data_IF_640264232561
#
_entry.id   IF_640264232561
#
_cell.length_a   1.000
_cell.length_b   1.000
_cell.length_c   1.000
_cell.angle_alpha   90.00
_cell.angle_beta   90.00
_cell.angle_gamma   90.00
#
_symmetry.space_group_name_H-M   'P 1'
#
loop_
_entity.id
_entity.type
_entity.pdbx_description
1 polymer ?
#
# COMPACT_ATOMS: atom_id res chain seq x y z
N UNK A 1 -43.35 -27.75 -8.01
CA UNK A 1 -43.17 -27.22 -9.16
C UNK A 1 -43.33 -25.57 -9.54
N UNK A 2 -43.03 -24.57 -8.21
CA UNK A 2 -42.80 -23.10 -8.64
C UNK A 2 -41.85 -22.69 -7.91
N UNK A 3 -40.47 -23.02 -7.14
CA UNK A 3 -39.35 -22.19 -6.96
C UNK A 3 -38.90 -21.82 -8.22
N UNK A 4 -38.67 -22.46 -9.47
CA UNK A 4 -37.76 -21.89 -10.27
C UNK A 4 -38.14 -20.61 -11.03
N UNK A 5 -39.11 -19.56 -10.92
CA UNK A 5 -39.44 -18.67 -11.19
C UNK A 5 -39.03 -17.14 -10.92
N UNK A 6 -38.54 -17.34 -9.25
CA UNK A 6 -37.81 -16.29 -8.86
C UNK A 6 -35.99 -16.32 -8.81
N UNK A 7 -35.86 -16.62 -9.48
CA UNK A 7 -34.25 -16.51 -9.64
C UNK A 7 -33.83 -16.16 -10.78
N UNK A 8 -34.91 -16.04 -11.45
CA UNK A 8 -34.26 -15.31 -13.11
C UNK A 8 -34.60 -13.89 -13.21
N UNK A 9 -35.09 -13.18 -12.25
CA UNK A 9 -35.18 -11.92 -12.27
C UNK A 9 -33.92 -11.03 -11.70
N UNK A 10 -33.32 -11.55 -10.50
CA UNK A 10 -32.56 -11.03 -9.74
C UNK A 10 -30.75 -10.84 -10.94
N UNK A 11 -30.80 -11.50 -11.60
CA UNK A 11 -29.83 -11.60 -12.45
C UNK A 11 -29.38 -10.71 -13.56
N UNK A 12 -30.97 -9.99 -13.57
CA UNK A 12 -30.96 -8.49 -15.07
C UNK A 12 -30.64 -7.24 -14.49
N UNK A 13 -30.74 -7.03 -12.86
CA UNK A 13 -30.33 -5.89 -12.45
C UNK A 13 -28.69 -5.23 -12.22
N UNK A 14 -27.67 -6.24 -12.16
CA UNK A 14 -26.75 -6.13 -12.14
C UNK A 14 -25.69 -5.23 -13.26
N UNK A 15 -26.45 -5.22 -14.51
CA UNK A 15 -25.72 -4.75 -16.04
C UNK A 15 -25.86 -3.17 -16.40
N UNK A 16 -26.73 -2.76 -15.17
CA UNK A 16 -27.24 -0.99 -15.50
C UNK A 16 -25.98 -0.21 -14.63
N UNK A 17 -25.06 -0.63 -13.63
CA UNK A 17 -24.62 0.01 -12.78
C UNK A 17 -23.19 0.75 -12.89
N UNK A 18 -22.84 0.04 -14.65
CA UNK A 18 -21.20 -0.25 -14.70
C UNK A 18 -20.91 1.01 -15.70
N UNK A 19 -21.78 2.66 -15.49
CA UNK A 19 -21.41 3.31 -16.55
C UNK A 19 -21.47 5.32 -16.25
N UNK A 20 -21.40 5.44 -14.49
CA UNK A 20 -21.66 6.05 -14.17
C UNK A 20 -20.24 6.35 -13.64
N UNK A 21 -19.14 7.22 -14.54
CA UNK A 21 -18.05 7.85 -12.47
C UNK A 21 -16.57 7.90 -14.02
N UNK A 22 -16.40 8.72 -14.92
CA UNK A 22 -15.40 9.72 -15.81
C UNK A 22 -15.81 10.83 -14.88
N UNK A 23 -15.13 10.93 -13.76
CA UNK A 23 -14.75 12.51 -13.43
C UNK A 23 -13.38 12.55 -13.03
N UNK A 24 -12.23 13.66 -14.56
CA UNK A 24 -11.29 13.84 -13.31
C UNK A 24 -11.44 15.04 -12.90
N UNK A 25 -10.25 14.77 -11.82
CA UNK A 25 -9.45 15.73 -10.94
C UNK A 25 -8.54 16.56 -11.57
N UNK A 26 -8.98 17.55 -12.13
CA UNK A 26 -8.24 18.55 -12.58
C UNK A 26 -6.88 18.77 -11.43
N UNK A 27 -5.77 18.34 -12.17
CA UNK A 27 -4.40 18.20 -10.97
C UNK A 27 -4.01 20.23 -10.75
N UNK A 28 -4.12 20.57 -9.95
CA UNK A 28 -3.72 21.95 -9.68
C UNK A 28 -2.08 21.98 -9.40
N UNK A 29 -1.66 22.12 -10.28
CA UNK A 29 0.36 22.18 -10.78
C UNK A 29 0.78 23.58 -9.20
N UNK A 30 1.00 22.65 -8.65
CA UNK A 30 1.63 23.43 -7.46
C UNK A 30 2.95 24.08 -7.93
N UNK A 31 2.70 25.75 -7.74
CA UNK A 31 3.82 26.26 -7.99
C UNK A 31 5.49 26.09 -6.83
N UNK A 32 5.95 26.38 -7.49
CA UNK A 32 7.63 26.13 -7.00
C UNK A 32 7.50 26.82 -5.54
N UNK A 33 8.26 26.23 -4.39
CA UNK A 33 8.09 26.76 -2.95
C UNK A 33 9.21 28.32 -3.08
N UNK A 34 8.58 29.44 -2.56
CA UNK A 34 9.78 30.56 -2.96
C UNK A 34 10.15 30.88 -1.32
N UNK A 35 11.46 30.32 -1.24
CA UNK A 35 11.92 30.79 -0.09
C UNK A 35 12.87 32.21 -0.26
N UNK A 36 12.18 33.10 1.02
CA UNK A 36 12.50 34.31 0.67
C UNK A 36 14.12 34.46 0.97
N UNK A 37 15.03 34.77 0.16
CA UNK A 37 15.91 35.48 0.70
C UNK A 37 16.24 36.43 1.46
N UNK A 38 16.94 36.21 3.00
CA UNK A 38 17.34 37.48 3.62
C UNK A 38 17.02 36.88 5.10
N UNK A 39 16.38 36.12 5.59
CA UNK A 39 16.71 35.72 7.06
C UNK A 39 17.37 34.33 7.21
N UNK A 40 18.31 34.34 8.38
CA UNK A 40 19.30 33.17 8.31
C UNK A 40 18.17 32.04 8.91
N UNK A 41 17.60 31.19 8.97
CA UNK A 41 17.36 29.96 9.12
C UNK A 41 18.02 28.97 10.22
N UNK A 42 17.12 29.34 11.70
CA UNK A 42 17.86 29.17 12.79
C UNK A 42 17.36 26.96 12.56
N UNK A 43 18.54 26.37 12.98
CA UNK A 43 18.44 24.72 12.49
C UNK A 43 18.02 24.35 13.73
N UNK A 44 16.92 23.00 13.93
CA UNK A 44 16.64 22.88 15.11
C UNK A 44 17.16 21.13 15.43
N UNK A 45 18.09 21.03 13.84
CA UNK A 45 19.20 19.78 14.06
C UNK A 45 20.45 20.10 13.37
N UNK A 46 21.85 19.92 14.37
CA UNK A 46 22.93 20.44 13.66
C UNK A 46 23.67 19.51 12.66
N UNK A 47 24.20 19.99 11.60
CA UNK A 47 24.82 19.21 10.38
C UNK A 47 25.54 17.86 11.27
N UNK A 48 26.29 18.17 12.27
CA UNK A 48 27.03 16.85 13.43
C UNK A 48 25.49 15.65 13.32
N UNK A 49 24.70 15.88 13.50
CA UNK A 49 23.30 14.66 13.41
C UNK A 49 22.90 14.32 12.37
N UNK A 50 23.57 14.79 11.23
CA UNK A 50 22.71 14.39 9.90
C UNK A 50 22.72 12.72 9.74
N UNK A 51 22.21 12.60 8.89
CA UNK A 51 21.48 11.43 8.79
C UNK A 51 22.60 10.49 7.69
N UNK A 52 23.25 9.76 7.91
CA UNK A 52 24.77 9.25 6.79
C UNK A 52 23.80 8.06 5.87
N UNK A 53 23.63 8.78 4.50
CA UNK A 53 23.20 7.65 3.61
C UNK A 53 24.44 7.21 2.82
N UNK A 54 24.43 5.84 3.30
CA UNK A 54 25.59 4.56 2.97
C UNK A 54 24.76 4.05 2.12
N UNK A 55 26.00 4.14 0.69
CA UNK A 55 25.78 3.56 -0.76
C UNK A 55 24.84 4.48 -1.82
N UNK A 56 25.45 5.57 -1.81
CA UNK A 56 24.95 6.66 -3.02
C UNK A 56 24.71 6.19 -4.06
N UNK A 57 25.36 5.23 -5.10
CA UNK A 57 24.74 5.02 -6.12
C UNK A 57 24.22 4.13 -6.35
N UNK A 58 23.85 3.09 -5.51
CA UNK A 58 23.11 1.92 -5.53
C UNK A 58 21.75 2.86 -5.38
N UNK A 59 20.71 2.18 -6.11
CA UNK A 59 19.16 3.23 -6.19
C UNK A 59 18.44 3.10 -5.23
N UNK A 60 18.53 4.08 -4.00
CA UNK A 60 17.75 4.22 -2.48
C UNK A 60 17.10 5.16 -2.25
N UNK A 61 16.58 4.91 -1.44
CA UNK A 61 15.19 5.78 -1.26
C UNK A 61 14.96 5.89 0.01
N UNK A 62 15.21 7.08 0.60
CA UNK A 62 15.17 7.37 2.18
C UNK A 62 13.80 7.66 2.40
N UNK A 63 13.20 7.40 3.57
CA UNK A 63 11.72 7.81 3.82
C UNK A 63 11.61 8.42 4.95
N UNK A 64 11.17 9.99 5.38
CA UNK A 64 10.91 10.93 6.06
C UNK A 64 10.58 11.99 6.52
N UNK A 65 10.16 12.27 7.51
CA UNK A 65 8.65 13.07 7.47
C UNK A 65 8.94 14.57 8.31
N UNK A 66 9.11 15.52 8.04
CA UNK A 66 9.04 16.68 8.36
C UNK A 66 8.15 17.18 9.47
N UNK A 67 8.46 17.56 10.80
CA UNK A 67 7.49 17.81 11.76
C UNK A 67 8.41 18.76 12.60
N UNK A 68 7.79 19.28 13.79
CA UNK A 68 8.37 20.50 14.47
C UNK A 68 7.76 22.11 14.34
N UNK A 69 8.48 22.56 15.37
CA UNK A 69 8.76 24.13 15.17
C UNK A 69 9.16 24.87 13.76
N UNK A 70 10.79 24.17 13.17
CA UNK A 70 11.59 24.20 12.27
C UNK A 70 11.64 23.09 11.31
N UNK A 71 10.50 22.52 10.44
CA UNK A 71 10.54 21.10 9.91
C UNK A 71 11.43 20.90 8.90
N UNK A 72 13.21 20.10 9.65
CA UNK A 72 13.99 20.41 8.95
C UNK A 72 15.07 18.95 8.99
N UNK A 73 15.13 18.17 8.16
CA UNK A 73 16.19 17.17 8.15
C UNK A 73 17.06 17.25 7.30
N UNK A 74 18.32 16.37 7.78
CA UNK A 74 19.58 16.82 7.00
C UNK A 74 20.10 15.34 6.71
N UNK A 75 20.61 15.26 5.70
CA UNK A 75 21.09 14.08 5.09
C UNK A 75 22.95 14.26 5.07
N UNK A 76 23.86 13.55 5.45
CA UNK A 76 24.98 12.94 4.63
C UNK A 76 25.28 12.27 3.89
N UNK A 77 25.94 12.44 2.51
CA UNK A 77 26.20 11.50 1.34
C UNK A 77 27.36 11.43 0.94
N UNK A 78 28.37 10.34 1.22
CA UNK A 78 29.68 10.29 0.63
C UNK A 78 29.92 8.89 0.07
N UNK A 79 30.02 9.67 -1.49
CA UNK A 79 30.22 8.63 -2.63
C UNK A 79 31.87 7.88 -2.22
N UNK A 80 31.57 6.68 -2.85
CA UNK A 80 32.77 5.51 -2.70
C UNK A 80 34.01 5.36 -3.88
N UNK A 81 32.85 6.25 -5.26
CA UNK A 81 33.56 6.51 -6.44
C UNK A 81 32.96 7.88 -6.94
N UNK A 82 33.89 8.29 -7.89
CA UNK A 82 33.48 9.48 -8.75
C UNK A 82 32.56 9.26 -9.75
N UNK A 83 31.44 9.75 -9.77
CA UNK A 83 30.19 9.57 -10.65
C UNK A 83 28.77 11.05 -10.67
N UNK A 84 27.75 10.81 -11.63
CA UNK A 84 26.84 11.73 -11.57
C UNK A 84 26.04 11.03 -10.67
N UNK A 85 25.00 11.75 -9.86
CA UNK A 85 23.87 11.22 -9.45
C UNK A 85 22.82 12.33 -9.44
N UNK A 86 21.74 11.72 -9.63
CA UNK A 86 20.20 12.12 -9.82
C UNK A 86 19.82 12.32 -8.14
N UNK A 87 19.25 13.29 -7.52
CA UNK A 87 18.48 13.26 -6.46
C UNK A 87 16.93 13.81 -6.75
N UNK A 88 16.14 13.05 -6.14
CA UNK A 88 14.58 13.42 -6.37
C UNK A 88 14.43 13.78 -5.40
N UNK A 89 13.17 14.74 -5.01
CA UNK A 89 12.38 14.99 -4.05
C UNK A 89 11.13 14.58 -3.73
N UNK A 90 10.66 13.29 -3.27
CA UNK A 90 9.04 12.73 -3.78
C UNK A 90 7.93 13.11 -3.03
N UNK A 91 6.67 12.99 -2.83
CA UNK A 91 5.98 13.43 -2.00
C UNK A 91 4.48 12.29 -2.25
N UNK A 92 4.60 11.72 -1.10
CA UNK A 92 2.67 10.55 -1.95
C UNK A 92 1.79 11.94 -2.22
N UNK A 93 0.61 11.65 -3.29
CA UNK A 93 0.33 11.61 -3.73
C UNK A 93 -1.10 12.86 -3.05
N UNK A 94 -1.04 11.68 -2.22
CA UNK A 94 -2.14 11.62 -0.75
C UNK A 94 -2.23 12.54 -0.08
N UNK A 95 -0.98 13.52 0.03
CA UNK A 95 -0.38 14.77 0.95
C UNK A 95 -0.21 15.83 0.18
N UNK A 96 -0.84 17.12 0.34
CA UNK A 96 -0.32 18.05 -0.69
C UNK A 96 1.09 18.34 0.16
N UNK A 97 2.59 18.11 -0.29
CA UNK A 97 3.58 18.56 0.21
C UNK A 97 4.41 19.64 -0.51
N UNK A 98 4.78 20.95 0.10
CA UNK A 98 5.17 21.95 -0.10
C UNK A 98 6.78 21.79 0.36
N UNK A 99 7.60 20.77 0.52
CA UNK A 99 8.75 20.79 0.59
C UNK A 99 9.95 20.70 -0.44
N UNK A 100 10.82 21.52 -0.01
CA UNK A 100 11.85 22.07 -0.83
C UNK A 100 13.21 21.05 -0.57
N UNK A 101 13.96 20.44 -1.36
CA UNK A 101 15.59 19.92 -1.15
C UNK A 101 16.69 21.53 -1.61
N UNK A 102 17.41 21.40 -0.77
CA UNK A 102 18.65 21.97 -0.50
C UNK A 102 19.81 21.09 -0.42
N UNK A 103 20.59 21.42 -1.83
CA UNK A 103 22.20 20.68 -2.09
C UNK A 103 22.78 21.67 -1.42
N UNK A 104 24.01 20.85 -0.66
CA UNK A 104 24.70 21.55 -0.21
C UNK A 104 26.36 20.93 -0.42
N UNK A 105 27.11 22.01 -1.59
CA UNK A 105 28.42 21.36 -1.87
C UNK A 105 29.76 22.02 -1.39
N UNK A 106 30.70 21.24 -0.85
CA UNK A 106 31.97 21.64 -0.70
C UNK A 106 33.09 22.11 -1.74
N UNK A 107 32.62 21.79 -3.40
CA UNK A 107 33.50 21.63 -4.10
C UNK A 107 32.94 22.64 -5.56
N UNK A 108 32.15 23.19 -5.67
CA UNK A 108 31.62 24.38 -6.85
C UNK A 108 31.01 25.44 -5.88
N UNK A 109 31.45 26.62 -6.49
CA UNK A 109 30.81 28.09 -6.53
C UNK A 109 29.46 28.42 -7.38
N UNK A 110 30.02 27.54 -8.37
CA UNK A 110 28.42 28.23 -9.50
C UNK A 110 27.82 28.62 -9.70
N UNK A 111 27.06 27.85 -8.23
CA UNK A 111 25.54 27.92 -8.51
C UNK A 111 24.65 28.03 -7.07
N UNK A 112 25.50 28.93 -6.47
CA UNK A 112 25.31 29.65 -4.99
C UNK A 112 24.15 30.13 -5.15
N UNK A 113 23.04 30.00 -4.41
CA UNK A 113 21.53 31.18 -4.18
C UNK A 113 22.39 30.96 -2.41
N UNK A 114 22.33 32.07 -2.36
CA UNK A 114 22.16 32.41 -0.46
C UNK A 114 21.00 32.54 0.02
N UNK A 115 20.78 30.92 0.18
CA UNK A 115 19.55 30.61 1.71
C UNK A 115 19.47 30.92 3.11
N UNK A 116 20.58 31.54 3.03
CA UNK A 116 20.36 32.00 4.78
C UNK A 116 20.05 30.54 5.90
N UNK A 117 20.68 29.58 4.96
CA UNK A 117 21.11 28.10 5.53
C UNK A 117 22.31 28.56 6.19
N UNK A 118 22.66 28.34 7.70
CA UNK A 118 23.77 28.07 8.42
C UNK A 118 24.69 26.71 7.54
N UNK A 119 25.69 27.00 7.44
CA UNK A 119 27.06 26.13 6.86
C UNK A 119 27.49 25.02 7.69
N UNK A 120 27.72 24.08 7.31
CA UNK A 120 28.79 23.30 8.41
C UNK A 120 30.04 23.84 8.66
N UNK A 121 30.50 23.43 10.23
CA UNK A 121 31.54 24.47 10.39
C UNK A 121 33.09 24.31 9.52
N UNK A 122 32.95 22.92 9.03
CA UNK A 122 34.74 22.51 8.52
C UNK A 122 34.17 22.71 7.12
N UNK A 123 33.70 23.61 6.09
CA UNK A 123 34.63 24.19 4.88
C UNK A 123 33.90 24.84 4.19
N UNK A 124 34.35 25.60 3.17
CA UNK A 124 33.94 26.28 2.17
C UNK A 124 32.43 25.68 1.31
N UNK A 125 31.45 25.73 1.89
CA UNK A 125 30.13 24.79 1.41
C UNK A 125 28.77 25.82 0.53
N UNK A 126 28.55 25.53 -0.38
CA UNK A 126 27.50 26.37 -1.36
C UNK A 126 26.49 25.94 -1.24
N UNK A 127 25.30 26.63 -1.09
CA UNK A 127 23.95 25.89 -1.24
C UNK A 127 22.91 26.60 -2.23
N UNK A 128 22.36 24.95 -3.22
CA UNK A 128 21.84 24.94 -4.20
C UNK A 128 20.78 24.86 -3.79
N UNK A 129 19.47 25.42 -4.41
CA UNK A 129 17.92 24.80 -4.24
C UNK A 129 17.88 23.97 -5.38
N UNK A 130 17.38 23.05 -5.38
CA UNK A 130 16.97 22.04 -6.15
C UNK A 130 15.73 22.10 -6.79
N UNK A 131 15.36 22.43 -8.22
CA UNK A 131 14.38 23.10 -8.65
C UNK A 131 13.28 21.95 -8.97
N UNK A 132 11.90 22.04 -8.93
CA UNK A 132 11.30 21.75 -9.74
C UNK A 132 11.49 21.33 -10.98
N UNK A 133 10.74 19.98 -11.26
CA UNK A 133 10.95 19.12 -12.86
C UNK A 133 9.95 20.78 -14.11
N UNK A 134 10.76 20.82 -14.68
CA UNK A 134 9.66 22.08 -15.77
C UNK A 134 8.43 21.70 -16.17
N UNK A 135 7.73 20.08 -15.98
CA UNK A 135 6.76 19.96 -16.15
C UNK A 135 6.29 18.98 -14.60
N UNK A 136 5.27 18.68 -14.54
CA UNK A 136 4.65 18.09 -13.48
C UNK A 136 4.94 16.44 -14.03
N UNK A 137 5.68 15.49 -12.95
CA UNK A 137 6.00 14.07 -13.18
C UNK A 137 5.55 13.77 -12.02
N UNK A 138 5.15 12.58 -12.12
CA UNK A 138 4.78 11.49 -11.10
C UNK A 138 5.65 10.24 -11.32
N UNK A 139 5.77 9.62 -9.92
CA UNK A 139 7.11 8.60 -9.82
C UNK A 139 6.18 7.67 -9.29
N UNK A 140 5.97 6.29 -9.83
CA UNK A 140 4.97 5.56 -9.40
C UNK A 140 6.42 4.40 -8.91
N UNK A 141 6.17 4.06 -7.28
CA UNK A 141 7.00 3.29 -6.85
C UNK A 141 6.39 1.88 -7.20
N UNK A 142 7.07 0.92 -7.48
CA UNK A 142 6.34 -0.41 -8.06
C UNK A 142 6.31 -0.99 -6.79
N UNK A 143 7.37 -1.10 -5.88
CA UNK A 143 7.50 -1.84 -4.77
C UNK A 143 6.36 -1.51 -3.55
N UNK A 144 6.18 -0.34 -3.47
CA UNK A 144 5.16 0.09 -2.75
C UNK A 144 3.88 0.40 -3.38
N UNK A 145 3.62 0.14 -4.21
CA UNK A 145 2.03 0.22 -5.30
C UNK A 145 1.82 1.61 -5.25
N UNK A 146 2.80 2.81 -4.76
CA UNK A 146 2.81 4.05 -4.40
C UNK A 146 2.72 4.85 -5.75
N UNK A 147 2.17 5.96 -5.78
CA UNK A 147 2.05 7.33 -6.67
C UNK A 147 2.94 8.35 -5.88
N UNK A 148 3.89 9.16 -6.39
CA UNK A 148 5.00 10.13 -5.68
C UNK A 148 4.52 11.33 -7.01
N UNK A 149 4.12 12.49 -6.40
CA UNK A 149 4.42 13.80 -6.91
C UNK A 149 6.32 13.73 -7.09
N UNK A 150 6.48 14.44 -7.84
CA UNK A 150 8.45 14.98 -8.14
C UNK A 150 7.95 15.87 -7.70
N UNK A 151 8.50 16.52 -6.22
CA UNK A 151 8.69 18.34 -5.83
C UNK A 151 9.58 18.63 -6.36
N UNK A 152 10.70 18.29 -6.32
CA UNK A 152 12.23 18.42 -6.93
C UNK A 152 13.01 17.20 -7.46
N UNK A 153 14.21 17.84 -8.54
CA UNK A 153 14.71 16.99 -9.40
C UNK A 153 16.00 17.47 -9.55
N UNK A 154 16.94 17.30 -9.51
CA UNK A 154 18.82 17.22 -9.94
C UNK A 154 20.06 16.73 -10.11
N UNK A 155 20.35 16.62 -10.75
CA UNK A 155 22.08 15.83 -11.09
C UNK A 155 22.77 16.60 -10.85
N UNK A 156 23.88 15.74 -10.21
CA UNK A 156 24.84 16.28 -8.81
C UNK A 156 26.25 15.49 -9.85
N UNK A 157 27.04 16.02 -10.15
CA UNK A 157 28.45 15.50 -10.44
C UNK A 157 29.34 15.19 -9.23
N UNK A 158 29.32 14.28 -8.42
CA UNK A 158 29.86 13.95 -6.94
C UNK A 158 31.35 13.11 -7.24
N UNK A 159 32.31 13.99 -6.27
CA UNK A 159 33.70 13.00 -5.99
C UNK A 159 33.65 11.46 -5.17
N UNK A 160 34.12 11.29 -5.17
CA UNK A 160 34.50 9.93 -4.06
C UNK A 160 35.56 10.56 -2.91
N UNK A 161 34.91 10.61 -1.71
CA UNK A 161 35.61 10.37 -0.46
C UNK A 161 35.03 12.10 -0.24
N UNK A 162 34.29 13.28 -0.70
CA UNK A 162 33.75 14.26 -0.51
C UNK A 162 32.50 13.64 0.31
N UNK A 163 32.04 14.88 1.37
CA UNK A 163 30.87 14.99 1.45
C UNK A 163 30.04 16.33 1.45
N UNK A 164 28.71 15.46 0.69
CA UNK A 164 27.68 16.79 0.13
C UNK A 164 26.76 16.71 1.35
N UNK A 165 25.82 17.52 1.54
CA UNK A 165 24.70 17.34 2.37
C UNK A 165 23.20 17.76 0.99
N UNK A 166 22.60 16.79 1.80
CA UNK A 166 21.03 16.65 1.44
C UNK A 166 20.14 17.80 2.49
N UNK A 167 19.23 18.97 2.24
CA UNK A 167 18.58 19.14 3.02
C UNK A 167 17.14 19.02 2.60
N UNK A 168 16.46 18.58 3.19
CA UNK A 168 14.91 18.38 3.02
C UNK A 168 14.37 19.55 4.20
N UNK A 169 13.46 20.56 3.36
CA UNK A 169 12.93 21.65 5.01
C UNK A 169 11.63 22.10 3.97
N UNK A 170 10.67 22.08 4.79
CA UNK A 170 9.13 23.09 4.66
C UNK A 170 9.21 24.60 4.95
N UNK A 171 8.87 25.01 3.92
CA UNK A 171 9.07 26.89 4.05
C UNK A 171 8.10 27.24 4.80
N UNK A 172 6.84 26.14 4.87
CA UNK A 172 5.39 27.00 5.50
C UNK A 172 4.91 26.39 7.08
N UNK A 173 6.47 25.01 7.27
CA UNK A 173 6.12 24.95 8.72
C UNK A 173 5.40 24.17 8.65
N UNK A 174 4.99 22.93 7.49
CA UNK A 174 3.61 22.06 7.86
C UNK A 174 4.28 20.78 7.78
N UNK A 175 3.64 19.72 8.55
CA UNK A 175 3.81 18.40 8.72
C UNK A 175 4.03 17.70 7.32
N UNK A 176 4.73 17.12 6.66
CA UNK A 176 4.96 16.65 5.40
C UNK A 176 5.89 15.59 5.30
N UNK A 177 5.28 14.50 5.14
CA UNK A 177 5.68 13.07 4.24
C UNK A 177 6.78 13.54 2.88
N UNK A 178 7.73 12.83 3.12
CA UNK A 178 8.65 12.72 1.67
C UNK A 178 9.45 11.29 1.53
N UNK A 179 10.02 11.26 -0.05
CA UNK A 179 10.80 10.32 0.22
C UNK A 179 12.01 11.09 -0.66
N UNK A 180 13.34 10.56 -0.38
CA UNK A 180 14.35 11.04 -0.85
C UNK A 180 14.72 10.41 -2.00
N UNK A 181 14.86 10.23 -3.20
CA UNK A 181 15.01 9.01 -3.92
C UNK A 181 17.13 9.50 -4.40
N UNK A 182 17.55 8.45 -4.50
CA UNK A 182 18.88 8.77 -4.68
C UNK A 182 19.06 7.51 -6.23
N UNK A 183 19.37 8.23 -7.26
CA UNK A 183 19.05 7.67 -8.14
C UNK A 183 18.46 7.36 -9.58
N UNK A 184 18.67 7.27 -10.42
CA UNK A 184 17.75 6.41 -12.24
C UNK A 184 17.11 5.74 -12.44
N UNK A 185 17.49 4.60 -11.73
CA UNK A 185 16.57 2.78 -11.97
C UNK A 185 15.41 2.88 -11.11
N UNK A 186 14.25 1.98 -12.47
CA UNK A 186 13.29 1.40 -11.83
C UNK A 186 12.90 0.13 -11.80
N UNK A 187 14.34 -0.92 -11.65
CA UNK A 187 14.20 -2.13 -11.72
C UNK A 187 14.42 -2.79 -9.87
N UNK A 188 13.33 -3.43 -9.53
CA UNK A 188 13.38 -4.15 -8.19
C UNK A 188 13.28 -5.67 -8.82
N UNK A 189 14.06 -6.43 -7.52
CA UNK A 189 14.03 -7.80 -7.63
C UNK A 189 12.59 -8.37 -6.83
N UNK A 190 12.39 -9.69 -6.87
CA UNK A 190 11.36 -10.25 -6.19
C UNK A 190 11.38 -10.15 -4.80
N UNK A 191 12.27 -10.40 -4.18
CA UNK A 191 12.41 -10.44 -2.74
C UNK A 191 12.87 -9.02 -2.15
N UNK A 192 12.81 -7.94 -2.84
CA UNK A 192 12.77 -5.97 -2.60
C UNK A 192 10.97 -5.98 -2.00
N UNK A 193 10.20 -6.67 -2.65
CA UNK A 193 8.96 -6.22 -1.99
C UNK A 193 8.44 -6.95 -0.48
N UNK A 194 9.29 -8.12 -0.46
CA UNK A 194 9.17 -8.42 0.97
C UNK A 194 9.66 -7.51 2.11
N UNK A 195 10.76 -6.99 1.28
CA UNK A 195 11.60 -6.06 2.07
C UNK A 195 10.97 -5.14 2.33
N UNK A 196 10.11 -4.26 1.29
CA UNK A 196 10.10 -3.03 1.65
C UNK A 196 8.32 -3.25 1.81
N UNK A 197 7.98 -4.08 2.46
CA UNK A 197 6.50 -4.17 2.78
C UNK A 197 6.02 -3.67 4.01
N UNK A 198 7.42 -3.36 5.08
CA UNK A 198 6.97 -2.69 6.42
C UNK A 198 7.04 -0.69 6.02
N UNK A 199 8.27 -0.39 5.31
CA UNK A 199 7.82 0.75 4.95
C UNK A 199 6.57 0.56 3.94
N UNK A 200 6.28 -0.14 2.77
CA UNK A 200 4.56 0.13 2.10
C UNK A 200 3.33 0.36 3.61
N UNK A 201 3.35 -0.49 4.65
CA UNK A 201 2.78 -0.38 5.60
C UNK A 201 2.75 1.13 6.49
N UNK A 202 4.12 1.25 6.50
CA UNK A 202 4.46 3.02 7.05
C UNK A 202 4.24 3.97 6.39
N UNK A 203 4.09 3.99 5.01
CA UNK A 203 3.32 3.78 4.14
C UNK A 203 1.99 4.84 4.03
N UNK A 204 0.99 3.63 4.19
CA UNK A 204 -0.19 3.86 4.16
C UNK A 204 -0.86 4.37 5.69
N UNK A 205 0.33 4.41 6.70
CA UNK A 205 -0.15 4.92 8.15
C UNK A 205 0.29 5.76 8.49
N UNK A 206 0.77 6.71 7.67
CA UNK A 206 1.38 7.71 8.01
C UNK A 206 2.34 8.11 9.09
N UNK A 207 3.10 7.20 9.40
CA UNK A 207 3.89 6.70 11.08
C UNK A 207 5.41 7.08 10.55
N UNK A 208 5.85 8.04 9.73
CA UNK A 208 6.63 8.18 8.83
C UNK A 208 7.72 8.73 9.28
N UNK A 209 8.17 8.70 10.59
CA UNK A 209 9.65 8.76 11.65
C UNK A 209 10.58 8.30 10.91
N UNK A 210 11.73 8.82 10.39
CA UNK A 210 13.01 8.43 9.81
C UNK A 210 13.53 7.51 11.08
N UNK A 211 14.04 6.43 10.90
CA UNK A 211 14.92 5.76 11.84
C UNK A 211 14.62 5.15 13.32
N UNK A 212 13.09 5.76 13.23
CA UNK A 212 12.52 4.90 14.86
C UNK A 212 12.04 3.74 14.50
N UNK A 213 12.12 2.83 15.38
CA UNK A 213 11.95 1.41 15.46
C UNK A 213 10.24 1.48 15.13
N UNK A 214 10.30 0.12 14.69
CA UNK A 214 8.72 0.27 14.11
C UNK A 214 7.81 0.44 15.33
N UNK A 215 6.91 1.28 15.93
CA UNK A 215 6.29 1.24 16.84
C UNK A 215 4.63 0.51 16.05
N UNK A 216 4.08 -0.85 16.77
CA UNK A 216 3.09 -1.33 16.40
C UNK A 216 1.80 0.10 16.99
N UNK A 217 1.43 0.40 15.74
CA UNK A 217 0.63 1.79 15.94
C UNK A 217 -1.11 0.88 15.60
N UNK A 218 -1.59 1.31 16.75
CA UNK A 218 -3.31 0.90 16.25
C UNK A 218 -3.60 0.88 14.85
N UNK A 219 -2.95 1.64 13.43
CA UNK A 219 -3.32 1.77 12.20
C UNK A 219 -2.37 0.29 11.59
N UNK A 220 -1.65 0.15 11.84
CA UNK A 220 -0.82 -0.95 11.29
C UNK A 220 -1.42 -2.15 12.23
N UNK A 221 -1.76 -2.54 13.52
CA UNK A 221 -2.23 -3.68 14.14
C UNK A 221 -4.09 -4.11 13.48
N UNK A 222 -4.68 -3.10 12.75
CA UNK A 222 -6.29 -2.91 12.19
C UNK A 222 -5.77 -3.89 10.87
N UNK A 223 -4.92 -2.98 9.76
CA UNK A 223 -4.49 -3.73 9.21
C UNK A 223 -3.87 -4.80 8.27
N UNK A 224 -3.14 -5.20 9.59
CA UNK A 224 -2.37 -6.98 9.84
C UNK A 224 -3.73 -7.62 9.86
N UNK A 225 -4.59 -7.06 11.06
CA UNK A 225 -5.58 -8.19 11.11
C UNK A 225 -6.46 -8.88 9.95
N UNK A 226 -6.85 -7.50 9.32
CA UNK A 226 -7.72 -7.26 8.22
C UNK A 226 -7.17 -8.52 7.02
N UNK A 227 -5.61 -8.24 6.72
CA UNK A 227 -4.81 -8.82 5.97
C UNK A 227 -4.82 -10.36 6.34
N UNK A 228 -4.81 -10.55 7.72
CA UNK A 228 -4.30 -11.60 8.13
C UNK A 228 -6.09 -13.08 8.22
N UNK A 229 -7.06 -12.31 8.22
CA UNK A 229 -8.39 -12.19 7.97
C UNK A 229 -8.76 -12.79 6.65
N UNK A 230 -8.62 -11.95 5.78
CA UNK A 230 -8.20 -12.16 4.63
C UNK A 230 -7.79 -13.52 3.75
N UNK A 231 -6.25 -13.48 4.41
CA UNK A 231 -5.34 -14.62 4.08
C UNK A 231 -6.01 -15.55 5.09
N UNK A 232 -6.59 -16.32 5.75
CA UNK A 232 -7.22 -16.88 6.33
C UNK A 232 -8.62 -17.56 5.48
N UNK A 233 -9.39 -16.51 5.75
CA UNK A 233 -10.63 -16.90 4.78
C UNK A 233 -10.37 -17.10 3.14
N UNK A 234 -9.74 -16.60 2.16
CA UNK A 234 -8.93 -17.14 0.80
C UNK A 234 -8.56 -18.69 1.15
N UNK A 235 -7.70 -19.01 2.20
CA UNK A 235 -6.71 -20.10 2.39
C UNK A 235 -7.90 -21.46 2.83
N UNK A 236 -9.04 -21.09 3.70
CA UNK A 236 -10.10 -22.19 3.62
C UNK A 236 -10.64 -22.17 2.86
N UNK A 237 -11.28 -20.96 1.98
CA UNK A 237 -11.72 -20.96 0.88
C UNK A 237 -11.18 -22.03 -0.37
N UNK A 238 -9.96 -22.13 -0.49
CA UNK A 238 -9.13 -22.69 -1.34
C UNK A 238 -8.90 -24.04 -1.00
N UNK A 239 -9.02 -24.33 0.13
CA UNK A 239 -8.64 -25.97 0.56
C UNK A 239 -10.11 -26.68 0.72
N UNK A 240 -11.31 -26.04 1.02
CA UNK A 240 -12.21 -27.08 0.48
C UNK A 240 -12.76 -26.63 -0.64
N UNK A 241 -12.87 -26.34 -1.50
CA UNK A 241 -12.86 -26.19 -2.94
C UNK A 241 -11.81 -27.38 -3.60
N UNK A 242 -11.11 -27.21 -3.44
CA UNK A 242 -9.60 -27.94 -3.69
C UNK A 242 -10.42 -29.69 -3.47
N UNK A 243 -10.34 -29.63 -2.16
CA UNK A 243 -11.29 -31.03 -1.65
C UNK A 243 -12.69 -31.16 -2.42
N UNK A 244 -13.09 -30.13 -2.28
CA UNK A 244 -14.95 -30.64 -3.37
C UNK A 244 -14.68 -30.82 -4.58
N UNK A 245 -13.79 -30.49 -5.34
CA UNK A 245 -13.23 -30.68 -6.56
C UNK A 245 -12.65 -32.41 -6.37
N UNK A 246 -11.53 -32.53 -6.17
CA UNK A 246 -10.80 -34.06 -5.90
C UNK A 246 -12.14 -35.11 -5.64
N UNK A 247 -13.18 -34.70 -4.51
CA UNK A 247 -14.15 -35.70 -3.75
C UNK A 247 -14.57 -36.37 -5.22
N UNK A 248 -14.85 -35.41 -6.46
CA UNK A 248 -15.72 -36.36 -7.62
C UNK A 248 -14.72 -37.48 -8.08
N UNK A 249 -13.56 -37.48 -8.02
CA UNK A 249 -12.29 -38.48 -8.42
C UNK A 249 -11.84 -39.13 -7.18
N UNK A 250 -11.79 -38.85 -6.33
CA UNK A 250 -11.58 -39.82 -5.51
C UNK A 250 -12.62 -39.58 -4.02
N UNK A 251 -12.78 -40.99 -3.19
CA UNK A 251 -13.20 -41.22 -2.13
C UNK A 251 -12.72 -40.55 -1.11
N UNK A 252 -11.55 -40.17 -0.81
CA UNK A 252 -10.64 -40.19 0.42
C UNK A 252 -10.57 -38.47 0.26
N UNK A 253 -10.77 -38.31 -0.81
CA UNK A 253 -11.02 -36.75 -0.94
C UNK A 253 -12.29 -36.17 -0.35
N UNK A 254 -13.40 -36.90 -0.65
CA UNK A 254 -14.52 -36.78 -0.45
C UNK A 254 -14.85 -37.29 1.27
N UNK A 255 -13.71 -38.48 1.91
CA UNK A 255 -14.35 -38.45 3.14
C UNK A 255 -13.41 -37.18 3.89
N UNK A 256 -12.18 -36.97 3.72
CA UNK A 256 -11.37 -35.44 4.42
C UNK A 256 -12.54 -34.34 4.05
N UNK A 257 -13.05 -34.05 3.22
CA UNK A 257 -13.82 -32.58 2.59
C UNK A 257 -14.98 -33.32 3.99
N UNK A 258 -15.87 -34.00 3.95
CA UNK A 258 -16.95 -34.20 5.33
C UNK A 258 -16.44 -33.86 6.37
N UNK A 259 -14.89 -34.72 6.92
CA UNK A 259 -14.25 -34.37 8.40
C UNK A 259 -13.92 -32.91 8.57
N UNK A 260 -13.21 -32.33 7.38
CA UNK A 260 -13.07 -30.79 7.46
C UNK A 260 -14.11 -30.01 7.76
N UNK A 261 -15.42 -30.19 7.23
CA UNK A 261 -16.28 -29.44 7.28
C UNK A 261 -16.87 -28.62 8.58
N UNK A 262 -16.82 -29.43 9.91
CA UNK A 262 -16.99 -28.59 10.92
C UNK A 262 -15.48 -27.36 11.52
N UNK A 263 -14.91 -27.60 11.05
CA UNK A 263 -13.33 -26.64 10.77
C UNK A 263 -13.42 -26.04 10.11
N UNK A 264 -13.50 -26.11 8.63
CA UNK A 264 -13.47 -25.12 7.82
C UNK A 264 -14.42 -24.01 8.38
N UNK A 265 -15.86 -24.27 8.87
CA UNK A 265 -17.12 -23.41 9.35
C UNK A 265 -16.33 -22.21 10.06
N UNK A 266 -15.63 -22.98 11.41
CA UNK A 266 -15.15 -22.13 12.75
C UNK A 266 -14.36 -21.21 11.50
N UNK A 267 -13.68 -21.67 11.09
CA UNK A 267 -12.61 -20.48 10.46
C UNK A 267 -12.76 -19.83 9.75
N UNK A 268 -14.20 -20.08 8.71
CA UNK A 268 -14.78 -19.13 7.50
C UNK A 268 -15.32 -18.43 8.39
N UNK A 269 -16.14 -18.49 9.19
CA UNK A 269 -17.22 -17.54 10.52
C UNK A 269 -16.08 -16.63 11.13
N UNK A 270 -15.24 -17.18 11.62
CA UNK A 270 -14.06 -16.41 12.42
C UNK A 270 -13.46 -15.53 11.91
N UNK A 271 -12.80 -15.82 10.39
CA UNK A 271 -12.37 -15.04 9.44
C UNK A 271 -13.45 -13.77 8.89
N UNK A 272 -14.02 -14.16 8.47
CA UNK A 272 -15.79 -13.40 8.11
C UNK A 272 -15.57 -11.99 9.38
N UNK A 273 -15.58 -13.23 10.45
CA UNK A 273 -16.42 -12.01 11.49
C UNK A 273 -15.15 -10.87 11.81
N UNK A 274 -13.29 -11.40 11.62
CA UNK A 274 -12.11 -10.62 11.92
C UNK A 274 -12.73 -9.49 10.79
N UNK A 275 -12.64 -9.95 9.13
CA UNK A 275 -12.68 -9.40 8.33
C UNK A 275 -13.69 -8.07 8.66
N UNK A 276 -14.78 -8.71 8.97
CA UNK A 276 -15.91 -7.55 8.92
C UNK A 276 -15.47 -6.08 10.24
N UNK A 277 -14.94 -6.51 11.53
CA UNK A 277 -14.64 -6.06 12.05
C UNK A 277 -13.12 -4.91 11.93
N UNK A 278 -12.72 -5.51 10.98
CA UNK A 278 -11.17 -4.50 11.05
C UNK A 278 -11.27 -3.77 9.61
N UNK A 279 -12.17 -4.57 8.96
CA UNK A 279 -12.67 -3.78 7.89
C UNK A 279 -13.20 -2.26 8.28
N UNK A 280 -14.54 -2.44 9.14
CA UNK A 280 -14.63 -1.37 10.01
C UNK A 280 -13.85 -0.14 10.25
N UNK A 281 -13.10 -1.04 11.21
CA UNK A 281 -12.34 0.03 12.18
C UNK A 281 -11.39 0.34 11.25
N UNK A 282 -10.63 0.10 9.96
CA UNK A 282 -9.89 0.66 8.94
C UNK A 282 -10.83 1.42 8.36
N UNK A 283 -12.13 1.26 7.57
CA UNK A 283 -12.69 2.08 6.65
C UNK A 283 -13.61 3.39 7.44
N UNK A 284 -13.61 3.18 8.97
CA UNK A 284 -14.62 4.05 10.16
C UNK A 284 -14.37 5.61 9.79
N UNK A 285 -12.62 5.84 9.51
CA UNK A 285 -11.63 7.32 9.40
C UNK A 285 -12.11 7.54 7.61
N UNK A 286 -12.46 6.88 6.62
CA UNK A 286 -12.58 7.38 5.70
C UNK A 286 -14.42 7.55 5.35
N UNK A 287 -14.84 8.32 4.25
CA UNK A 287 -15.81 8.62 3.70
C UNK A 287 -16.58 7.15 3.51
N UNK A 288 -17.94 6.30 3.75
CA UNK A 288 -18.36 5.63 3.78
C UNK A 288 -18.69 5.65 2.00
N UNK A 289 -18.50 6.78 1.46
CA UNK A 289 -19.43 6.70 0.14
C UNK A 289 -17.75 7.17 -0.62
N UNK A 290 -18.19 5.50 -1.38
CA UNK A 290 -16.55 5.12 -2.03
C UNK A 290 -16.44 4.09 -2.40
N UNK A 291 -14.73 3.65 -2.55
CA UNK A 291 -14.52 1.89 -2.82
C UNK A 291 -14.91 1.22 -1.35
N UNK A 292 -15.25 1.54 -0.12
CA UNK A 292 -15.78 1.37 0.95
C UNK A 292 -17.20 0.50 1.18
N UNK A 293 -17.41 1.40 0.51
CA UNK A 293 -19.58 1.12 0.27
C UNK A 293 -19.38 0.12 -0.82
N UNK A 294 -18.56 -0.02 -2.06
CA UNK A 294 -18.64 -0.69 -3.72
C UNK A 294 -18.34 -2.50 -2.17
N UNK A 295 -16.90 -2.57 -1.73
CA UNK A 295 -16.44 -3.85 -1.19
C UNK A 295 -17.55 -4.30 -0.14
N UNK A 296 -18.13 -3.54 0.82
CA UNK A 296 -19.65 -3.58 1.30
C UNK A 296 -20.69 -4.62 0.37
N UNK A 297 -20.78 -3.65 -0.76
CA UNK A 297 -21.95 -4.60 -1.48
C UNK A 297 -21.24 -5.87 -1.93
N UNK A 298 -20.17 -6.02 -2.45
CA UNK A 298 -19.44 -7.22 -3.20
C UNK A 298 -19.72 -8.50 -1.70
N UNK A 299 -19.40 -8.04 -0.22
CA UNK A 299 -19.52 -8.54 0.91
C UNK A 299 -20.38 -9.12 1.01
N UNK A 300 -21.74 -8.69 0.53
CA UNK A 300 -22.81 -9.19 0.84
C UNK A 300 -22.89 -10.95 -0.18
N UNK A 301 -22.95 -10.68 -1.23
CA UNK A 301 -23.29 -12.41 -2.17
C UNK A 301 -22.15 -12.89 -1.40
N UNK A 302 -21.15 -12.84 -1.40
CA UNK A 302 -19.84 -13.79 -0.33
C UNK A 302 -20.44 -14.11 0.53
N UNK A 303 -20.81 -13.45 1.61
CA UNK A 303 -22.17 -13.57 2.80
C UNK A 303 -23.16 -14.83 2.94
N UNK A 304 -23.43 -14.06 1.39
CA UNK A 304 -25.13 -15.09 1.34
C UNK A 304 -24.53 -16.41 1.11
N UNK A 305 -23.63 -16.60 0.08
CA UNK A 305 -22.99 -17.72 -0.59
C UNK A 305 -22.34 -19.14 0.61
N UNK A 306 -21.67 -18.09 1.64
CA UNK A 306 -21.20 -19.15 2.68
C UNK A 306 -22.13 -19.22 3.85
N UNK A 307 -23.47 -18.45 4.07
CA UNK A 307 -24.83 -19.13 4.80
C UNK A 307 -25.36 -20.32 3.68
N UNK A 308 -25.24 -20.41 2.21
CA UNK A 308 -26.05 -21.01 2.14
C UNK A 308 -25.36 -22.57 2.37
N UNK A 309 -23.74 -22.23 2.06
CA UNK A 309 -22.81 -24.12 2.49
C UNK A 309 -23.02 -24.00 3.52
N UNK A 310 -23.01 -22.76 4.61
CA UNK A 310 -23.66 -23.34 6.27
C UNK A 310 -24.33 -23.91 6.29
N UNK A 311 -25.36 -23.66 5.87
CA UNK A 311 -27.03 -23.96 6.51
C UNK A 311 -27.75 -25.32 5.75
N UNK A 312 -27.30 -25.04 4.52
CA UNK A 312 -27.92 -26.03 3.06
C UNK A 312 -26.60 -26.88 2.60
N UNK A 313 -26.11 -26.87 2.30
CA UNK A 313 -25.03 -27.54 2.05
C UNK A 313 -24.63 -28.32 2.86
N UNK A 314 -23.91 -28.28 3.45
CA UNK A 314 -22.76 -28.52 4.89
C UNK A 314 -23.64 -29.73 5.59
N UNK A 315 -24.93 -29.98 5.94
CA UNK A 315 -25.88 -30.69 6.71
C UNK A 315 -25.97 -31.79 6.07
N UNK A 316 -26.46 -31.43 4.65
CA UNK A 316 -26.50 -32.46 3.60
C UNK A 316 -25.56 -33.39 3.33
N UNK A 317 -24.29 -33.20 3.30
CA UNK A 317 -23.23 -33.46 2.74
C UNK A 317 -22.29 -34.24 4.58
N UNK A 318 -22.99 -33.42 5.55
CA UNK A 318 -22.99 -34.60 6.79
C UNK A 318 -23.96 -36.01 6.84
N UNK A 319 -24.82 -35.85 6.30
CA UNK A 319 -25.97 -36.78 5.85
C UNK A 319 -25.26 -37.91 5.34
N UNK A 320 -24.27 -37.72 4.44
CA UNK A 320 -23.71 -38.29 3.47
C UNK A 320 -22.89 -39.65 4.71
N UNK A 321 -22.60 -38.99 5.72
CA UNK A 321 -20.99 -39.51 6.41
C UNK A 321 -22.26 -41.03 7.22
N UNK A 322 -23.32 -40.40 7.74
CA UNK A 322 -24.01 -41.06 8.99
C UNK A 322 -24.77 -42.39 8.10
N UNK A 323 -25.16 -42.29 6.94
CA UNK A 323 -25.87 -43.22 5.78
C UNK A 323 -24.64 -44.29 5.37
N UNK A 324 -23.40 -43.65 5.10
CA UNK A 324 -22.38 -44.71 5.03
C UNK A 324 -22.34 -45.27 3.14
N UNK A 325 -23.78 -44.58 2.47
CA UNK A 325 -24.38 -44.88 1.32
C UNK A 325 -23.02 -44.69 0.17
N UNK A 326 -22.81 -43.53 0.01
CA UNK A 326 -21.80 -42.85 -0.70
C UNK A 326 -20.56 -42.25 -0.71
N UNK A 327 -19.12 -42.43 -0.76
CA UNK A 327 -18.36 -41.61 -0.16
C UNK A 327 -17.89 -40.19 -1.46
N UNK A 328 -18.60 -40.72 -2.82
CA UNK A 328 -18.62 -39.84 -3.63
C UNK A 328 -19.81 -38.94 -3.59
N UNK A 329 -19.64 -37.56 -3.41
CA UNK A 329 -20.84 -36.59 -3.92
C UNK A 329 -21.95 -36.59 -5.15
N UNK A 330 -23.25 -36.59 -4.70
CA UNK A 330 -24.28 -36.52 -5.37
C UNK A 330 -24.33 -35.53 -6.28
N UNK A 331 -24.59 -35.70 -7.44
CA UNK A 331 -24.36 -34.52 -8.46
C UNK A 331 -25.40 -33.24 -8.35
N UNK A 332 -26.54 -33.36 -7.80
CA UNK A 332 -27.43 -32.85 -7.60
C UNK A 332 -27.02 -31.86 -6.23
N UNK A 333 -26.10 -31.84 -5.65
CA UNK A 333 -24.98 -31.49 -4.36
C UNK A 333 -23.98 -30.56 -5.11
N UNK A 334 -23.15 -31.45 -5.92
CA UNK A 334 -22.13 -31.10 -7.01
C UNK A 334 -22.58 -29.67 -7.16
N UNK A 335 -23.53 -29.45 -8.28
CA UNK A 335 -23.70 -28.54 -9.21
C UNK A 335 -23.97 -27.27 -8.33
N UNK A 336 -24.95 -27.73 -6.65
CA UNK A 336 -25.50 -26.24 -6.08
C UNK A 336 -23.70 -25.89 -5.24
N UNK A 337 -22.96 -26.87 -4.90
CA UNK A 337 -21.33 -26.31 -4.25
C UNK A 337 -20.66 -25.71 -5.61
N UNK A 338 -20.58 -25.75 -6.41
CA UNK A 338 -20.03 -25.24 -7.44
C UNK A 338 -20.89 -24.09 -7.93
N UNK A 339 -22.04 -23.30 -8.05
CA UNK A 339 -22.97 -22.47 -8.05
C UNK A 339 -21.96 -22.00 -6.88
N UNK A 340 -21.92 -22.05 -5.81
CA UNK A 340 -21.80 -21.40 -4.61
C UNK A 340 -20.25 -21.08 -4.82
N UNK A 341 -19.27 -21.62 -4.65
CA UNK A 341 -18.04 -21.83 -5.45
C UNK A 341 -18.13 -20.43 -6.66
N UNK A 342 -18.80 -20.58 -7.46
CA UNK A 342 -18.46 -19.28 -8.62
C UNK A 342 -18.88 -17.53 -7.36
N UNK A 343 -19.91 -17.91 -7.21
CA UNK A 343 -20.46 -16.73 -6.43
C UNK A 343 -19.42 -16.20 -5.57
N UNK A 344 -18.68 -17.33 -4.39
CA UNK A 344 -17.86 -16.83 -3.51
C UNK A 344 -16.61 -16.35 -4.03
N UNK A 345 -15.92 -17.45 -5.14
CA UNK A 345 -14.47 -16.72 -5.97
C UNK A 345 -14.75 -15.17 -6.49
N UNK A 346 -15.84 -15.15 -7.48
CA UNK A 346 -15.98 -13.74 -8.27
C UNK A 346 -16.17 -12.75 -6.93
N UNK A 347 -17.07 -12.80 -5.52
CA UNK A 347 -17.10 -12.00 -4.43
C UNK A 347 -15.90 -11.85 -4.15
N UNK A 348 -14.78 -13.08 -3.63
CA UNK A 348 -13.23 -12.61 -2.75
C UNK A 348 -12.36 -12.20 -4.13
N UNK A 349 -12.78 -12.50 -4.93
CA UNK A 349 -11.55 -12.10 -6.15
C UNK A 349 -12.14 -10.04 -6.62
N UNK A 350 -13.93 -10.09 -6.63
CA UNK A 350 -13.94 -8.58 -6.60
C UNK A 350 -13.18 -7.42 -5.60
N UNK A 351 -13.48 -8.30 -4.17
CA UNK A 351 -12.52 -8.05 -2.77
C UNK A 351 -11.15 -7.61 -3.12
N UNK A 352 -10.34 -8.86 -3.36
CA UNK A 352 -9.25 -8.66 -3.72
C UNK A 352 -8.82 -7.56 -4.80
N UNK A 353 -9.45 -6.64 -5.67
CA UNK A 353 -9.30 -6.29 -6.80
C UNK A 353 -10.01 -4.68 -6.00
N UNK A 354 -10.42 -4.80 -5.38
CA UNK A 354 -11.26 -3.32 -4.86
C UNK A 354 -9.65 -2.77 -3.99
N UNK A 355 -9.36 -3.82 -2.78
CA UNK A 355 -8.28 -3.59 -1.85
C UNK A 355 -7.20 -3.29 -2.62
N UNK A 356 -6.79 -3.47 -3.89
CA UNK A 356 -5.39 -3.72 -4.52
C UNK A 356 -5.92 -1.95 -5.56
N UNK A 357 -6.83 -1.85 -5.70
CA UNK A 357 -7.09 -0.19 -6.43
C UNK A 357 -7.63 0.47 -5.27
N UNK A 358 -7.98 0.29 -3.77
CA UNK A 358 -7.74 1.07 -2.77
C UNK A 358 -6.39 1.48 -2.47
N UNK A 359 -5.43 0.41 -2.36
CA UNK A 359 -4.02 1.20 -2.25
C UNK A 359 -3.26 1.46 -3.15
N UNK A 360 -3.73 0.77 -4.32
CA UNK A 360 -3.04 2.37 -5.69
C UNK A 360 -3.38 3.58 -5.88
N UNK A 361 -4.75 3.71 -5.29
CA UNK A 361 -5.05 5.26 -5.34
C UNK A 361 -4.47 5.81 -3.79
#
# INVERSE_FOLDING_TARGET
>A
MKAATYFGRLVGMGAVLCSVFLIGAGFAQAAAPQLSSGQPLTLDKPYSSAQTITDVISNKEVFGKLQGSTPIDIYSVTPDRDGEQTFSLLSPQQMPGQAALIFVDPTTASQAQNLGLPLPESGNYHTALVKAPTAAKTYYETALFQNFDVLAQGRYSLKKGVTYYLVVLDPYRQTVNYALKLGESSSWTAGDVFRNFGTWIRLQTNDYAGTSPFTFSWHVFKYFMMLLSLSVLVGIFFIEQLFAFMANKSKAAGYILIKMQPFSKVFIWSGLALMAIFSYLFFRDDSWLGIPFVMFLVFIPLLISLLYQTIVLSPRVAALEVTKKEATIPFALRKRWFFSFLVSFFSLGAILVFFGIYFTK
#
